data_IF_956956581017
#
_entry.id   IF_956956581017
#
_cell.length_a   1.000
_cell.length_b   1.000
_cell.length_c   1.000
_cell.angle_alpha   90.00
_cell.angle_beta   90.00
_cell.angle_gamma   90.00
#
_symmetry.space_group_name_H-M   'P 1'
#
loop_
_entity.id
_entity.type
_entity.pdbx_description
1 polymer ?
#
# COMPACT_ATOMS: atom_id res chain seq x y z
N UNK A 1 -2.61 -16.43 -10.42
CA UNK A 1 -2.67 -17.22 -11.55
C UNK A 1 -3.03 -18.80 -11.01
N UNK A 2 -2.96 -19.59 -12.36
CA UNK A 2 -3.20 -20.63 -11.78
C UNK A 2 -2.92 -21.82 -13.51
N UNK A 3 -2.56 -22.91 -12.90
CA UNK A 3 -2.39 -23.64 -13.57
C UNK A 3 -3.30 -24.33 -14.44
N UNK A 4 -3.37 -24.94 -15.89
CA UNK A 4 -4.52 -25.63 -15.98
C UNK A 4 -3.73 -27.12 -16.56
N UNK A 5 -5.01 -28.28 -16.84
CA UNK A 5 -4.18 -29.48 -16.72
C UNK A 5 -3.35 -30.04 -17.91
N UNK A 6 -3.26 -29.05 -18.82
CA UNK A 6 -2.30 -29.18 -19.99
C UNK A 6 -1.20 -28.72 -19.45
N UNK A 7 -0.98 -27.71 -18.08
CA UNK A 7 0.47 -27.14 -17.57
C UNK A 7 0.21 -26.03 -18.48
N UNK A 8 -0.61 -25.31 -19.10
CA UNK A 8 -0.46 -23.67 -19.12
C UNK A 8 -1.04 -22.88 -17.88
N UNK A 9 -0.66 -21.46 -17.70
CA UNK A 9 -0.79 -20.71 -16.58
C UNK A 9 -1.60 -19.63 -17.49
N UNK A 10 -2.57 -19.43 -16.08
CA UNK A 10 -3.76 -18.61 -16.75
C UNK A 10 -2.91 -17.45 -15.68
N UNK A 11 -3.28 -16.08 -16.54
CA UNK A 11 -3.01 -15.06 -15.64
C UNK A 11 -3.73 -13.66 -15.51
N UNK A 12 -4.61 -13.17 -14.58
CA UNK A 12 -4.88 -12.35 -14.52
C UNK A 12 -4.79 -11.23 -13.64
N UNK A 13 -5.03 -9.77 -13.77
CA UNK A 13 -4.64 -8.84 -12.83
C UNK A 13 -5.14 -7.50 -13.85
N UNK A 14 -4.73 -6.18 -13.39
CA UNK A 14 -5.74 -5.09 -13.67
C UNK A 14 -5.29 -4.33 -14.70
N UNK A 15 -6.09 -3.41 -15.25
CA UNK A 15 -6.03 -2.88 -16.70
C UNK A 15 -6.90 -3.93 -17.77
N UNK A 16 -7.72 -4.94 -17.80
CA UNK A 16 -8.02 -5.84 -18.39
C UNK A 16 -6.97 -6.97 -18.79
N UNK A 17 -6.00 -6.93 -17.94
CA UNK A 17 -5.40 -8.05 -18.26
C UNK A 17 -5.72 -9.70 -17.93
N UNK A 18 -5.80 -10.21 -18.79
CA UNK A 18 -6.36 -11.83 -19.05
C UNK A 18 -4.98 -12.69 -19.52
N UNK A 19 -4.43 -13.07 -19.73
CA UNK A 19 -3.18 -14.19 -20.40
C UNK A 19 -3.22 -15.08 -20.11
N UNK A 20 -2.70 -15.98 -21.03
CA UNK A 20 -2.05 -17.39 -20.97
C UNK A 20 -0.73 -17.79 -21.49
N UNK A 21 0.03 -17.98 -20.27
CA UNK A 21 1.46 -18.51 -20.70
C UNK A 21 1.23 -20.14 -21.29
N UNK A 22 2.68 -20.40 -22.13
CA UNK A 22 2.72 -22.25 -22.62
C UNK A 22 3.63 -21.95 -21.33
N UNK A 23 3.80 -23.91 -21.54
CA UNK A 23 4.48 -24.14 -20.53
C UNK A 23 5.99 -23.35 -20.54
N UNK A 24 6.69 -23.06 -21.13
CA UNK A 24 7.87 -22.25 -21.93
C UNK A 24 8.06 -20.70 -21.03
N UNK A 25 7.04 -20.57 -20.35
CA UNK A 25 6.64 -19.22 -19.72
C UNK A 25 6.36 -18.07 -20.68
N UNK A 26 6.17 -18.38 -22.48
CA UNK A 26 5.89 -17.37 -22.92
C UNK A 26 4.57 -16.93 -23.18
N UNK A 27 4.26 -15.95 -23.17
CA UNK A 27 2.75 -15.12 -23.35
C UNK A 27 2.06 -15.73 -24.99
N UNK A 28 1.12 -16.84 -25.03
CA UNK A 28 0.86 -17.11 -26.34
C UNK A 28 -0.65 -16.69 -26.50
N UNK A 29 -1.81 -16.29 -25.67
CA UNK A 29 -3.07 -15.76 -25.72
C UNK A 29 -3.05 -14.78 -25.12
N UNK A 30 -3.77 -13.77 -25.14
CA UNK A 30 -4.69 -12.50 -24.19
C UNK A 30 -6.24 -12.55 -24.96
N UNK A 31 -6.71 -12.29 -24.09
CA UNK A 31 -8.34 -12.27 -24.00
C UNK A 31 -8.55 -11.13 -24.69
N UNK A 32 -9.50 -11.26 -26.25
CA UNK A 32 -10.14 -10.08 -27.11
C UNK A 32 -11.63 -9.98 -26.98
N UNK A 33 -11.58 -9.03 -27.33
CA UNK A 33 -13.53 -8.71 -27.22
C UNK A 33 -14.35 -9.25 -27.88
N UNK A 34 -13.86 -9.81 -29.26
CA UNK A 34 -14.10 -10.97 -29.93
C UNK A 34 -15.00 -11.91 -29.57
N UNK A 35 -14.21 -12.56 -28.22
CA UNK A 35 -14.00 -14.11 -28.04
C UNK A 35 -15.30 -14.08 -26.77
N UNK A 36 -15.96 -12.46 -26.49
CA UNK A 36 -16.85 -12.62 -25.17
C UNK A 36 -18.05 -12.64 -26.20
N UNK A 37 -19.09 -13.52 -25.82
CA UNK A 37 -20.57 -13.38 -25.78
C UNK A 37 -21.02 -12.15 -25.03
N UNK A 38 -20.83 -10.80 -25.52
CA UNK A 38 -22.01 -10.20 -25.14
C UNK A 38 -23.58 -9.76 -25.70
N UNK A 39 -23.72 -10.26 -26.42
CA UNK A 39 -25.14 -10.51 -26.76
C UNK A 39 -26.43 -11.58 -26.15
N UNK A 40 -25.46 -12.67 -25.35
CA UNK A 40 -25.97 -13.47 -24.69
C UNK A 40 -25.70 -13.14 -22.55
N UNK A 41 -25.18 -11.89 -22.48
CA UNK A 41 -24.46 -11.59 -21.57
C UNK A 41 -25.86 -11.44 -20.29
N UNK A 42 -25.61 -11.92 -19.26
CA UNK A 42 -26.41 -12.56 -17.74
C UNK A 42 -26.21 -11.25 -17.40
N UNK A 43 -27.07 -10.41 -16.83
CA UNK A 43 -27.44 -8.90 -15.99
C UNK A 43 -28.02 -9.43 -15.00
N UNK A 44 -27.34 -8.59 -13.48
CA UNK A 44 -27.47 -9.13 -12.05
C UNK A 44 -27.70 -7.95 -11.54
N UNK A 45 -28.52 -8.36 -10.05
CA UNK A 45 -28.51 -7.28 -9.36
C UNK A 45 -27.17 -7.97 -8.20
N UNK A 46 -27.27 -7.38 -7.06
CA UNK A 46 -25.99 -7.79 -5.78
C UNK A 46 -27.04 -9.14 -5.07
N UNK A 47 -28.01 -9.50 -5.13
CA UNK A 47 -28.27 -10.77 -5.02
C UNK A 47 -29.00 -11.78 -5.94
N UNK A 48 -27.97 -11.63 -6.83
CA UNK A 48 -27.99 -12.30 -8.05
C UNK A 48 -29.35 -12.83 -8.95
N UNK A 49 -30.25 -11.66 -8.60
CA UNK A 49 -31.68 -11.48 -9.25
C UNK A 49 -31.14 -10.98 -10.55
N UNK A 50 -32.00 -11.65 -11.91
CA UNK A 50 -32.05 -11.44 -13.09
C UNK A 50 -32.22 -9.60 -13.15
N UNK A 51 -31.77 -8.54 -14.22
CA UNK A 51 -32.01 -7.41 -14.20
C UNK A 51 -32.26 -7.71 -15.96
N UNK A 52 -33.26 -6.76 -16.67
CA UNK A 52 -33.94 -6.42 -17.96
C UNK A 52 -32.61 -6.23 -18.84
N UNK A 53 -31.55 -4.64 -17.87
CA UNK A 53 -30.84 -4.20 -19.01
C UNK A 53 -29.21 -4.30 -17.80
N UNK A 54 -28.43 -4.11 -19.10
CA UNK A 54 -26.77 -4.13 -18.11
C UNK A 54 -26.19 -2.75 -19.42
N UNK A 55 -24.93 -1.93 -18.81
CA UNK A 55 -24.57 -1.47 -20.15
C UNK A 55 -23.61 -2.59 -20.34
N UNK A 56 -23.49 -2.49 -21.89
CA UNK A 56 -21.96 -3.52 -22.30
C UNK A 56 -21.03 -2.54 -21.90
N UNK A 57 -20.21 -3.41 -20.47
CA UNK A 57 -18.58 -3.26 -20.06
C UNK A 57 -17.64 -2.73 -20.95
N UNK A 58 -16.94 -2.48 -20.29
CA UNK A 58 -15.30 -2.36 -20.42
C UNK A 58 -14.45 -3.14 -20.13
N UNK A 59 -13.71 -4.08 -20.93
CA UNK A 59 -13.39 -5.40 -20.73
C UNK A 59 -11.76 -5.07 -20.39
N UNK A 60 -11.38 -3.67 -21.12
CA UNK A 60 -9.75 -3.26 -21.15
C UNK A 60 -10.04 -2.56 -19.82
N UNK A 61 -10.69 -1.78 -19.10
CA UNK A 61 -11.11 -1.06 -17.96
C UNK A 61 -10.88 -1.68 -16.73
N UNK A 62 -11.52 -3.40 -16.94
CA UNK A 62 -11.56 -3.80 -16.11
C UNK A 62 -10.46 -4.31 -15.41
N UNK A 63 -10.63 -5.00 -13.55
CA UNK A 63 -9.07 -5.21 -13.14
C UNK A 63 -9.84 -6.75 -12.50
N UNK A 64 -9.01 -7.68 -13.41
CA UNK A 64 -9.44 -9.14 -13.26
C UNK A 64 -9.09 -9.36 -11.83
N UNK A 65 -9.12 -9.31 -10.81
CA UNK A 65 -8.51 -10.17 -9.17
C UNK A 65 -8.50 -11.18 -9.28
N UNK A 66 -9.47 -12.01 -9.72
CA UNK A 66 -9.05 -13.27 -9.71
C UNK A 66 -9.48 -14.29 -10.93
N UNK A 67 -8.77 -15.36 -11.03
CA UNK A 67 -8.90 -16.58 -11.67
C UNK A 67 -8.95 -17.84 -11.27
N UNK A 68 -10.06 -18.52 -11.35
CA UNK A 68 -9.80 -20.19 -11.22
C UNK A 68 -9.97 -20.86 -11.95
N UNK A 69 -10.31 -22.04 -11.93
CA UNK A 69 -10.32 -23.25 -13.17
C UNK A 69 -10.45 -24.51 -12.30
N UNK A 70 -11.51 -24.77 -12.86
CA UNK A 70 -11.93 -26.24 -11.91
C UNK A 70 -12.86 -26.94 -13.02
N UNK A 71 -13.14 -28.77 -13.00
CA UNK A 71 -13.36 -29.13 -14.03
C UNK A 71 -13.26 -28.81 -15.41
N UNK A 72 -12.37 -28.07 -15.93
CA UNK A 72 -12.10 -27.70 -17.62
C UNK A 72 -12.77 -26.70 -17.63
N UNK A 73 -13.19 -25.60 -16.98
CA UNK A 73 -13.69 -24.40 -16.70
C UNK A 73 -13.05 -23.29 -16.01
N UNK A 74 -12.61 -22.26 -16.98
CA UNK A 74 -11.90 -21.18 -16.59
C UNK A 74 -13.04 -20.18 -16.04
N UNK A 75 -12.57 -19.39 -14.93
CA UNK A 75 -13.33 -18.40 -13.92
C UNK A 75 -12.94 -17.10 -13.93
N UNK A 76 -12.95 -16.09 -14.50
CA UNK A 76 -11.69 -14.53 -14.07
C UNK A 76 -12.89 -13.71 -13.69
N UNK A 77 -12.94 -13.15 -12.58
CA UNK A 77 -13.41 -12.47 -11.48
C UNK A 77 -12.87 -10.69 -11.57
N UNK A 78 -13.64 -9.93 -12.00
CA UNK A 78 -13.04 -8.73 -12.28
C UNK A 78 -13.58 -7.66 -10.94
N UNK A 79 -13.12 -6.83 -10.45
CA UNK A 79 -13.37 -6.22 -9.38
C UNK A 79 -14.51 -5.41 -9.75
N UNK A 80 -15.14 -4.83 -10.91
CA UNK A 80 -15.90 -4.02 -11.70
C UNK A 80 -17.00 -4.58 -11.91
N UNK A 81 -17.45 -5.85 -11.00
CA UNK A 81 -19.05 -6.37 -11.32
C UNK A 81 -18.47 -7.60 -12.37
N UNK A 82 -17.66 -7.97 -12.98
CA UNK A 82 -17.95 -8.64 -14.39
C UNK A 82 -17.60 -10.25 -13.60
N UNK A 83 -18.01 -11.39 -14.39
CA UNK A 83 -17.07 -12.72 -13.95
C UNK A 83 -17.54 -12.88 -15.60
N UNK A 84 -16.35 -13.47 -16.39
CA UNK A 84 -16.06 -14.22 -17.08
C UNK A 84 -15.95 -15.85 -16.92
N UNK A 85 -16.75 -16.79 -17.81
CA UNK A 85 -16.95 -18.63 -18.13
C UNK A 85 -16.59 -18.61 -18.86
N UNK A 86 -15.58 -19.87 -19.31
CA UNK A 86 -15.09 -20.28 -20.39
C UNK A 86 -14.51 -21.90 -20.35
N UNK A 87 -15.32 -22.38 -20.41
CA UNK A 87 -14.51 -23.88 -21.29
C UNK A 87 -13.46 -24.01 -21.97
N UNK A 88 -12.41 -24.61 -21.30
CA UNK A 88 -11.23 -24.85 -21.62
C UNK A 88 -11.08 -25.03 -23.74
N UNK A 89 -11.47 -25.37 -23.80
CA UNK A 89 -11.99 -26.40 -25.04
C UNK A 89 -12.48 -25.60 -25.78
N UNK A 90 -13.87 -24.86 -25.69
CA UNK A 90 -14.45 -23.62 -25.91
C UNK A 90 -13.72 -22.08 -26.23
N UNK A 91 -13.94 -21.64 -27.82
CA UNK A 91 -12.71 -20.10 -27.94
C UNK A 91 -13.74 -18.77 -27.39
N UNK A 92 -15.27 -18.85 -26.82
CA UNK A 92 -16.14 -18.22 -26.19
C UNK A 92 -16.14 -18.14 -25.14
N UNK A 93 -16.16 -17.04 -24.59
CA UNK A 93 -16.40 -16.44 -23.08
C UNK A 93 -18.13 -15.89 -22.67
N UNK A 94 -18.72 -17.07 -21.97
CA UNK A 94 -19.85 -16.61 -21.12
C UNK A 94 -19.05 -15.25 -19.98
N UNK A 95 -20.43 -14.38 -20.24
CA UNK A 95 -19.80 -12.96 -19.35
C UNK A 95 -21.36 -12.79 -18.20
N UNK A 96 -20.97 -12.26 -17.41
CA UNK A 96 -22.09 -12.05 -16.47
C UNK A 96 -21.53 -10.80 -15.56
N UNK A 97 -22.55 -9.92 -16.03
CA UNK A 97 -22.54 -8.42 -15.56
C UNK A 97 -23.44 -8.13 -14.08
N UNK A 98 -22.43 -7.92 -12.96
CA UNK A 98 -23.37 -7.52 -11.19
C UNK A 98 -23.21 -5.93 -11.26
N UNK A 99 -24.24 -5.36 -11.66
CA UNK A 99 -24.69 -3.87 -11.77
C UNK A 99 -24.21 -3.51 -10.44
N UNK A 100 -23.57 -2.13 -10.08
CA UNK A 100 -23.47 -1.23 -8.85
C UNK A 100 -22.82 -1.53 -7.80
N UNK A 101 -22.18 -2.87 -7.59
CA UNK A 101 -21.16 -3.72 -6.82
C UNK A 101 -20.15 -3.74 -7.14
N UNK A 102 -18.94 -4.23 -6.49
CA UNK A 102 -17.66 -4.52 -6.38
C UNK A 102 -17.44 -5.73 -5.94
N UNK A 103 -16.40 -6.57 -6.96
CA UNK A 103 -16.10 -8.14 -6.35
C UNK A 103 -14.96 -8.22 -5.96
N UNK A 104 -14.92 -8.92 -4.85
CA UNK A 104 -13.67 -9.47 -4.02
C UNK A 104 -12.42 -10.76 -4.52
N UNK A 105 -13.49 -11.75 -4.12
CA UNK A 105 -13.18 -13.04 -4.21
C UNK A 105 -13.98 -14.05 -4.48
N UNK A 106 -13.38 -14.91 -5.28
CA UNK A 106 -14.45 -16.01 -5.65
C UNK A 106 -13.98 -17.50 -5.66
N UNK A 107 -15.15 -18.28 -5.06
CA UNK A 107 -14.47 -19.90 -5.02
C UNK A 107 -15.81 -20.32 -5.77
N UNK A 108 -15.13 -21.30 -6.78
CA UNK A 108 -16.26 -22.20 -7.31
C UNK A 108 -15.76 -23.57 -7.16
N UNK A 109 -16.83 -24.12 -6.71
CA UNK A 109 -17.05 -25.90 -5.77
C UNK A 109 -17.39 -26.92 -7.26
N UNK A 110 -18.11 -26.26 -8.21
CA UNK A 110 -18.39 -27.06 -9.76
C UNK A 110 -18.95 -25.86 -10.08
N UNK A 111 -19.71 -25.83 -11.55
CA UNK A 111 -20.19 -24.99 -12.31
C UNK A 111 -21.67 -24.84 -11.80
N UNK A 112 -22.28 -25.30 -11.06
CA UNK A 112 -23.29 -24.77 -10.25
C UNK A 112 -23.11 -24.78 -9.31
N UNK A 113 -22.26 -24.48 -8.44
CA UNK A 113 -21.89 -23.94 -6.73
C UNK A 113 -20.76 -23.00 -7.22
N UNK A 114 -21.16 -21.86 -6.91
CA UNK A 114 -20.05 -20.61 -7.20
C UNK A 114 -20.48 -19.48 -6.10
N UNK A 115 -19.05 -18.99 -5.35
CA UNK A 115 -19.63 -18.45 -4.05
C UNK A 115 -18.69 -17.28 -4.48
N UNK A 116 -19.23 -16.11 -4.50
CA UNK A 116 -18.69 -14.52 -5.08
C UNK A 116 -19.04 -13.75 -3.64
N UNK A 117 -17.80 -13.64 -3.18
CA UNK A 117 -17.27 -11.71 -2.02
C UNK A 117 -17.46 -10.85 -2.63
N UNK A 118 -18.25 -9.96 -2.09
CA UNK A 118 -18.31 -8.48 -2.48
C UNK A 118 -17.32 -7.49 -1.43
N UNK A 119 -16.53 -6.49 -2.05
CA UNK A 119 -15.76 -5.96 -1.66
C UNK A 119 -16.21 -4.85 -0.26
N UNK A 120 -17.51 -5.37 0.25
CA UNK A 120 -18.29 -4.91 1.55
C UNK A 120 -18.82 -5.99 2.24
N UNK A 121 -17.56 -6.70 1.63
CA UNK A 121 -17.62 -8.17 2.97
C UNK A 121 -18.69 -9.54 2.86
N UNK A 122 -19.63 -9.13 1.80
CA UNK A 122 -20.96 -9.97 1.59
C UNK A 122 -20.98 -10.91 0.78
N UNK A 123 -21.50 -12.16 1.15
CA UNK A 123 -21.14 -13.31 0.34
C UNK A 123 -22.52 -13.74 -0.78
N UNK A 124 -22.44 -14.29 -1.80
CA UNK A 124 -23.33 -14.54 -2.81
C UNK A 124 -23.30 -16.20 -3.10
N UNK A 125 -24.12 -17.32 -3.08
CA UNK A 125 -24.09 -18.17 -3.61
C UNK A 125 -24.69 -17.61 -4.88
N UNK A 126 -23.58 -17.92 -6.17
CA UNK A 126 -24.06 -17.91 -7.54
C UNK A 126 -24.37 -19.32 -8.32
N UNK A 127 -25.74 -18.90 -8.61
CA UNK A 127 -26.11 -20.55 -9.46
C UNK A 127 -26.34 -19.81 -10.96
N UNK A 128 -25.39 -20.36 -12.07
CA UNK A 128 -25.77 -19.73 -13.25
C UNK A 128 -26.53 -19.79 -13.97
N UNK A 129 -27.29 -21.20 -14.31
CA UNK A 129 -28.74 -21.91 -14.38
C UNK A 129 -29.85 -21.64 -13.94
N UNK A 130 -29.76 -21.28 -12.08
CA UNK A 130 -30.62 -21.30 -11.44
C UNK A 130 -30.83 -20.00 -10.41
N UNK A 131 -31.62 -20.09 -9.14
CA UNK A 131 -31.95 -19.13 -8.41
C UNK A 131 -30.89 -18.91 -7.51
N UNK A 132 -29.76 -17.67 -7.60
CA UNK A 132 -28.76 -17.37 -6.78
C UNK A 132 -29.65 -16.81 -5.69
N UNK A 133 -28.97 -16.41 -4.39
CA UNK A 133 -29.44 -16.66 -2.87
C UNK A 133 -28.04 -16.48 -1.66
N UNK A 134 -28.22 -15.49 -1.14
CA UNK A 134 -27.38 -15.04 0.24
C UNK A 134 -27.50 -16.81 1.32
N UNK A 135 -25.93 -16.88 1.45
CA UNK A 135 -26.12 -17.92 2.24
C UNK A 135 -27.00 -17.74 3.79
N UNK A 136 -27.15 -18.82 4.37
CA UNK A 136 -27.69 -18.44 5.82
C UNK A 136 -26.33 -18.40 7.31
N UNK A 137 -26.43 -17.68 7.62
CA UNK A 137 -25.31 -17.13 8.58
C UNK A 137 -26.02 -17.31 9.94
N UNK A 138 -25.30 -18.32 10.78
CA UNK A 138 -26.09 -18.62 11.90
C UNK A 138 -25.68 -18.13 12.92
N UNK A 139 -25.59 -16.27 13.25
CA UNK A 139 -26.31 -15.37 14.55
C UNK A 139 -26.17 -14.09 13.66
N UNK A 140 -26.25 -13.03 14.65
CA UNK A 140 -26.42 -11.71 14.32
C UNK A 140 -24.86 -10.83 14.09
N UNK A 141 -23.94 -11.90 14.24
CA UNK A 141 -22.72 -10.78 13.98
C UNK A 141 -22.48 -10.61 12.52
N UNK A 142 -22.23 -9.14 12.45
CA UNK A 142 -21.90 -8.73 10.97
C UNK A 142 -20.56 -8.92 10.48
N UNK A 143 -20.83 -10.09 9.96
CA UNK A 143 -19.68 -10.93 9.10
C UNK A 143 -19.30 -9.60 7.88
N UNK A 144 -18.05 -9.88 7.56
CA UNK A 144 -17.20 -8.73 6.50
C UNK A 144 -16.61 -10.11 5.82
N UNK A 145 -16.46 -11.01 5.08
CA UNK A 145 -15.70 -11.80 4.65
C UNK A 145 -14.51 -11.50 3.81
N UNK A 146 -13.42 -11.95 4.33
CA UNK A 146 -11.92 -11.92 3.41
C UNK A 146 -12.14 -13.19 2.17
N UNK A 147 -12.10 -14.24 2.77
CA UNK A 147 -11.65 -15.54 1.89
C UNK A 147 -12.34 -16.18 2.05
N UNK A 148 -13.19 -17.51 0.77
CA UNK A 148 -13.78 -18.62 1.17
C UNK A 148 -13.00 -19.55 0.29
N UNK A 149 -13.81 -20.65 1.15
CA UNK A 149 -12.42 -21.81 0.56
C UNK A 149 -13.28 -22.83 1.09
N UNK A 150 -13.29 -23.79 -0.33
CA UNK A 150 -14.12 -25.30 -0.24
C UNK A 150 -12.91 -26.30 -0.87
N UNK A 151 -12.41 -27.02 0.40
CA UNK A 151 -11.91 -28.38 0.25
C UNK A 151 -12.10 -28.99 -0.50
N UNK A 152 -13.58 -29.49 -0.29
CA UNK A 152 -14.79 -30.64 -1.22
C UNK A 152 -15.90 -29.66 -1.11
N UNK A 153 -17.11 -30.48 -1.62
CA UNK A 153 -18.51 -30.44 -2.21
C UNK A 153 -19.57 -30.06 -0.96
N UNK A 154 -19.20 -30.31 0.38
CA UNK A 154 -19.56 -30.06 1.16
C UNK A 154 -19.30 -29.43 2.45
N UNK A 155 -18.01 -29.49 2.64
CA UNK A 155 -17.40 -28.76 3.59
C UNK A 155 -16.92 -27.26 3.04
N UNK A 156 -17.47 -26.08 3.41
CA UNK A 156 -16.97 -25.19 3.23
C UNK A 156 -16.60 -24.01 4.39
N UNK A 157 -15.51 -23.08 4.54
CA UNK A 157 -14.93 -22.30 5.51
C UNK A 157 -15.32 -20.94 4.72
N UNK A 158 -15.22 -19.93 5.35
CA UNK A 158 -15.09 -18.39 5.32
C UNK A 158 -14.52 -17.64 6.41
N UNK A 159 -13.69 -16.77 6.36
CA UNK A 159 -12.92 -16.46 7.17
C UNK A 159 -13.08 -14.47 6.93
N UNK A 160 -13.19 -14.09 7.90
CA UNK A 160 -13.46 -12.84 8.21
C UNK A 160 -12.83 -11.56 8.71
N UNK A 161 -12.77 -10.43 8.22
CA UNK A 161 -12.23 -9.18 9.04
C UNK A 161 -12.19 -8.99 10.77
N UNK A 162 -13.10 -9.95 11.74
CA UNK A 162 -13.50 -9.82 12.51
C UNK A 162 -13.12 -10.22 13.67
N UNK A 163 -12.11 -11.72 12.93
CA UNK A 163 -11.13 -12.64 13.67
C UNK A 163 -11.92 -13.59 13.33
N UNK A 164 -13.39 -14.05 12.72
CA UNK A 164 -13.87 -15.29 12.74
C UNK A 164 -14.58 -16.18 11.49
N UNK A 165 -14.17 -17.31 11.83
CA UNK A 165 -14.14 -18.35 11.17
C UNK A 165 -15.58 -18.74 11.30
N UNK A 166 -15.97 -19.21 10.14
CA UNK A 166 -17.38 -19.66 9.41
C UNK A 166 -17.07 -20.65 9.15
N UNK A 167 -17.98 -21.88 9.75
CA UNK A 167 -18.22 -23.60 8.97
C UNK A 167 -18.99 -23.92 8.49
N UNK A 168 -19.28 -24.41 7.00
CA UNK A 168 -20.49 -24.86 6.91
C UNK A 168 -20.19 -26.55 6.40
N UNK A 169 -21.12 -27.56 6.60
CA UNK A 169 -20.77 -28.75 6.09
C UNK A 169 -22.40 -29.26 5.17
N UNK A 170 -22.84 -28.49 4.78
CA UNK A 170 -23.40 -28.45 3.70
C UNK A 170 -23.86 -27.66 2.29
N UNK A 171 -22.47 -27.73 2.02
CA UNK A 171 -22.23 -27.44 0.63
C UNK A 171 -22.30 -26.03 0.85
N UNK A 172 -22.24 -24.59 1.84
CA UNK A 172 -22.76 -23.44 1.90
C UNK A 172 -23.87 -23.33 1.84
N UNK A 173 -24.97 -24.24 2.62
CA UNK A 173 -26.13 -23.39 2.86
C UNK A 173 -26.36 -22.72 3.68
N UNK A 174 -25.69 -23.26 4.59
CA UNK A 174 -25.81 -22.71 6.61
C UNK A 174 -24.26 -22.82 6.83
N UNK A 175 -23.72 -21.56 7.48
CA UNK A 175 -22.69 -20.98 8.01
C UNK A 175 -22.47 -20.78 9.53
N UNK A 176 -21.82 -21.13 10.60
CA UNK A 176 -22.30 -21.37 11.70
C UNK A 176 -20.28 -20.65 12.40
N UNK A 177 -20.50 -19.58 12.84
CA UNK A 177 -19.37 -18.79 13.39
C UNK A 177 -18.78 -19.73 14.43
N UNK A 178 -17.26 -18.81 14.49
CA UNK A 178 -16.31 -19.51 15.58
C UNK A 178 -15.48 -18.61 15.47
N UNK A 179 -15.19 -17.73 16.30
CA UNK A 179 -15.06 -16.52 16.72
C UNK A 179 -13.50 -16.86 17.70
N UNK A 180 -12.41 -17.04 16.57
CA UNK A 180 -10.96 -17.15 17.78
C UNK A 180 -9.83 -15.99 18.24
N UNK A 181 -10.50 -14.80 17.50
CA UNK A 181 -9.59 -13.53 17.44
C UNK A 181 -10.50 -12.15 17.68
N UNK A 182 -9.78 -11.03 17.58
CA UNK A 182 -10.15 -9.55 16.87
C UNK A 182 -9.43 -8.99 15.41
N UNK A 183 -8.25 -10.39 15.56
CA UNK A 183 -7.79 -9.76 13.92
C UNK A 183 -8.29 -10.37 12.85
N UNK A 184 -8.27 -9.34 11.76
CA UNK A 184 -8.68 -9.61 10.70
C UNK A 184 -7.81 -11.39 10.17
N UNK A 185 -8.67 -12.38 9.25
CA UNK A 185 -7.84 -13.16 8.31
C UNK A 185 -7.95 -12.60 7.38
N UNK A 186 -6.68 -13.50 6.68
CA UNK A 186 -6.91 -13.39 5.12
C UNK A 186 -7.22 -14.23 4.29
N UNK A 187 -6.12 -15.64 4.78
CA UNK A 187 -6.63 -16.83 3.92
C UNK A 187 -6.41 -17.88 5.01
N UNK A 188 -7.10 -18.87 4.42
CA UNK A 188 -6.85 -20.38 4.87
C UNK A 188 -7.01 -21.34 3.73
N UNK A 189 -6.59 -22.63 4.25
CA UNK A 189 -5.97 -23.55 3.33
C UNK A 189 -6.31 -24.92 4.55
N UNK A 190 -6.48 -26.03 3.55
CA UNK A 190 -6.98 -27.15 4.37
C UNK A 190 -5.52 -28.21 3.73
N UNK A 191 -4.38 -28.85 4.30
CA UNK A 191 -3.53 -29.74 3.62
C UNK A 191 -4.42 -31.02 2.91
N UNK A 192 -3.54 -32.02 2.60
CA UNK A 192 -4.44 -33.11 2.10
C UNK A 192 -4.47 -34.17 3.38
N UNK A 193 -3.72 -34.13 4.67
CA UNK A 193 -3.85 -35.23 5.76
C UNK A 193 -4.97 -34.68 6.78
N UNK A 194 -5.88 -32.82 5.82
CA UNK A 194 -7.04 -32.75 7.01
C UNK A 194 -6.62 -31.70 7.52
N UNK A 195 -5.26 -31.09 8.16
CA UNK A 195 -5.21 -30.06 9.05
C UNK A 195 -5.51 -28.39 8.41
N UNK A 196 -6.18 -27.80 9.30
CA UNK A 196 -6.77 -26.41 8.94
C UNK A 196 -5.62 -25.26 9.36
N UNK A 197 -5.27 -24.91 8.54
CA UNK A 197 -4.34 -23.35 9.12
C UNK A 197 -5.55 -22.24 8.15
N UNK A 198 -5.24 -21.11 9.46
CA UNK A 198 -5.81 -19.83 9.16
C UNK A 198 -4.21 -19.11 9.22
N UNK A 199 -4.37 -18.19 8.50
CA UNK A 199 -3.30 -17.09 8.33
C UNK A 199 -4.38 -15.58 8.29
N UNK A 200 -3.49 -14.64 9.31
CA UNK A 200 -4.31 -13.29 9.72
C UNK A 200 -2.99 -12.06 9.89
N UNK A 201 -3.47 -11.15 10.05
CA UNK A 201 -3.06 -10.10 10.41
C UNK A 201 -2.33 -9.78 12.28
N UNK A 202 -1.18 -9.65 12.30
CA UNK A 202 -0.47 -9.03 13.39
C UNK A 202 0.38 -10.46 14.19
N UNK A 203 0.36 -11.75 12.83
CA UNK A 203 0.80 -12.95 13.08
C UNK A 203 -0.25 -13.76 13.77
N UNK A 204 -1.48 -13.57 13.41
CA UNK A 204 -2.87 -14.34 13.53
C UNK A 204 -2.52 -15.36 12.81
N UNK A 205 -2.05 -16.76 12.98
CA UNK A 205 -1.94 -17.91 12.90
C UNK A 205 -2.79 -19.29 13.91
N UNK A 206 -3.49 -20.29 12.93
CA UNK A 206 -4.18 -20.87 13.57
C UNK A 206 -3.94 -22.27 13.00
N UNK A 207 -4.24 -23.58 13.77
CA UNK A 207 -4.61 -24.68 13.05
C UNK A 207 -5.41 -25.63 13.95
N UNK A 208 -6.27 -26.30 13.08
CA UNK A 208 -7.41 -27.34 13.44
C UNK A 208 -6.88 -28.64 13.41
N UNK A 209 -7.58 -29.38 13.77
CA UNK A 209 -6.58 -31.04 12.77
C UNK A 209 -8.12 -31.76 13.51
N UNK A 210 -9.37 -30.64 13.62
CA UNK A 210 -10.79 -32.13 14.27
C UNK A 210 -12.24 -30.59 13.46
N UNK A 211 -11.71 -30.32 11.84
CA UNK A 211 -12.29 -30.04 10.62
C UNK A 211 -12.65 -28.72 10.96
N UNK A 212 -11.95 -27.64 12.23
CA UNK A 212 -12.14 -26.41 12.36
C UNK A 212 -13.28 -26.24 13.88
N UNK A 213 -13.80 -27.23 14.30
CA UNK A 213 -14.49 -27.35 15.59
C UNK A 213 -13.47 -27.08 16.82
N UNK A 214 -12.29 -27.17 17.23
CA UNK A 214 -11.41 -26.68 17.73
C UNK A 214 -9.78 -25.92 17.02
N UNK A 215 -9.16 -25.18 17.71
CA UNK A 215 -8.21 -24.29 17.45
C UNK A 215 -7.59 -24.05 18.09
N UNK A 216 -6.00 -23.87 17.87
CA UNK A 216 -4.73 -23.72 18.47
C UNK A 216 -3.99 -22.55 17.44
N UNK A 217 -3.56 -21.67 18.44
CA UNK A 217 -2.63 -20.75 18.42
C UNK A 217 -2.02 -20.73 18.13
N UNK A 218 -0.79 -21.02 16.71
CA UNK A 218 0.52 -21.30 16.73
C UNK A 218 1.31 -19.84 17.14
N UNK A 219 2.33 -20.10 17.76
CA UNK A 219 3.35 -19.11 17.91
C UNK A 219 4.21 -18.51 17.04
N UNK A 220 3.92 -17.04 16.37
CA UNK A 220 5.12 -16.43 15.38
C UNK A 220 4.81 -15.18 15.68
N UNK A 221 6.14 -14.37 14.91
CA UNK A 221 6.10 -13.16 14.75
C UNK A 221 5.19 -12.57 14.55
N UNK A 222 4.98 -11.27 14.91
CA UNK A 222 3.64 -10.12 14.36
C UNK A 222 3.83 -9.86 12.99
N UNK A 223 4.01 -10.55 12.03
CA UNK A 223 4.17 -10.41 10.70
C UNK A 223 2.52 -10.06 10.18
N UNK A 224 2.28 -9.66 8.72
CA UNK A 224 0.79 -9.77 8.40
C UNK A 224 1.22 -10.68 7.40
N UNK A 225 0.52 -12.01 7.55
CA UNK A 225 0.10 -12.99 6.63
C UNK A 225 -0.75 -13.03 5.45
N UNK A 226 -0.61 -12.97 4.56
CA UNK A 226 -1.74 -12.68 3.15
C UNK A 226 -1.93 -13.83 2.28
N UNK A 227 -0.96 -14.87 2.38
CA UNK A 227 -1.25 -16.46 2.05
C UNK A 227 -1.24 -17.60 2.51
N UNK A 228 -1.71 -18.61 2.52
CA UNK A 228 -0.80 -20.01 3.09
C UNK A 228 -1.52 -20.77 2.06
N UNK A 229 -0.31 -21.98 2.18
CA UNK A 229 -0.53 -23.27 1.47
C UNK A 229 0.63 -24.20 1.93
N UNK A 230 0.14 -25.39 1.12
CA UNK A 230 0.93 -26.81 1.32
C UNK A 230 1.09 -27.46 0.52
N UNK A 231 2.58 -28.42 0.71
CA UNK A 231 3.04 -29.14 -0.20
C UNK A 231 3.07 -30.44 0.70
N UNK A 232 2.45 -31.77 0.17
CA UNK A 232 2.69 -32.86 0.82
C UNK A 232 3.39 -34.09 0.16
N UNK A 233 4.90 -34.11 0.15
CA UNK A 233 5.31 -35.55 0.15
C UNK A 233 5.25 -36.22 0.50
N UNK A 234 6.01 -37.65 0.05
CA UNK A 234 5.60 -39.13 0.74
C UNK A 234 5.78 -39.13 2.20
N UNK A 235 6.80 -37.86 3.09
CA UNK A 235 7.41 -38.49 4.51
C UNK A 235 6.45 -37.29 5.48
N UNK A 236 6.70 -35.80 4.51
CA UNK A 236 6.51 -34.38 5.50
C UNK A 236 5.56 -33.58 4.67
N UNK A 237 4.76 -32.77 5.34
CA UNK A 237 3.81 -31.86 5.23
C UNK A 237 4.96 -30.63 5.24
N UNK A 238 4.92 -30.06 4.13
CA UNK A 238 5.74 -28.54 4.25
C UNK A 238 4.56 -27.63 4.08
N UNK A 239 4.47 -26.47 4.74
CA UNK A 239 3.47 -25.36 5.22
C UNK A 239 4.56 -24.09 4.77
N UNK A 240 3.85 -23.53 3.50
CA UNK A 240 4.26 -21.99 3.50
C UNK A 240 3.47 -21.04 3.67
N UNK A 241 3.76 -20.00 4.21
CA UNK A 241 3.26 -19.10 4.36
C UNK A 241 3.97 -17.24 3.67
N UNK A 242 3.06 -16.56 3.06
CA UNK A 242 3.78 -15.41 2.48
C UNK A 242 2.95 -14.08 3.38
N UNK A 243 4.25 -13.10 3.76
CA UNK A 243 4.03 -11.61 4.26
C UNK A 243 3.44 -10.74 3.41
N UNK A 244 2.81 -9.89 3.89
CA UNK A 244 2.40 -8.50 3.10
C UNK A 244 3.52 -7.78 2.23
N UNK A 245 4.50 -8.21 2.60
CA UNK A 245 6.00 -7.75 1.59
C UNK A 245 6.41 -8.77 0.57
N UNK A 246 5.86 -10.04 0.63
CA UNK A 246 6.56 -10.82 -0.41
C UNK A 246 7.06 -11.69 0.20
N UNK A 247 7.73 -11.54 1.32
CA UNK A 247 8.36 -12.90 1.87
C UNK A 247 7.28 -14.17 2.01
N UNK A 248 8.77 -14.66 1.49
CA UNK A 248 7.94 -16.04 2.05
C UNK A 248 8.72 -17.08 3.49
N UNK A 249 7.69 -17.77 4.15
CA UNK A 249 8.54 -18.57 5.02
C UNK A 249 8.34 -19.92 5.35
N UNK A 250 9.11 -21.38 4.98
CA UNK A 250 8.51 -22.40 5.05
C UNK A 250 8.77 -22.87 6.67
N UNK A 251 7.76 -23.80 6.62
CA UNK A 251 7.58 -24.80 8.14
C UNK A 251 7.30 -26.35 7.65
N UNK A 252 8.60 -27.12 8.01
CA UNK A 252 8.57 -28.73 7.97
C UNK A 252 7.67 -29.57 8.71
N UNK A 253 7.39 -28.67 9.94
CA UNK A 253 6.95 -29.21 11.20
C UNK A 253 5.70 -28.69 12.01
N UNK A 254 4.19 -28.61 10.77
CA UNK A 254 3.10 -28.65 10.85
C UNK A 254 2.85 -27.06 11.51
N UNK A 255 3.38 -26.01 11.31
CA UNK A 255 3.31 -24.62 11.73
C UNK A 255 4.27 -24.13 12.96
N UNK A 256 4.82 -24.86 13.58
CA UNK A 256 5.15 -25.06 14.89
C UNK A 256 6.85 -23.73 14.72
N UNK A 257 7.50 -24.13 13.76
CA UNK A 257 8.46 -23.28 13.40
C UNK A 257 8.46 -23.17 12.16
N UNK A 258 8.76 -21.69 12.18
CA UNK A 258 9.26 -20.78 10.44
C UNK A 258 10.19 -20.43 10.04
N UNK A 259 11.01 -20.52 9.22
CA UNK A 259 12.06 -20.33 8.58
C UNK A 259 12.00 -19.16 7.61
N UNK A 260 12.69 -18.19 6.91
CA UNK A 260 12.63 -17.55 5.76
C UNK A 260 13.27 -18.33 4.92
N UNK A 261 12.24 -18.78 3.75
CA UNK A 261 12.23 -19.88 2.33
C UNK A 261 12.70 -18.61 1.17
N UNK A 262 12.12 -17.37 1.43
CA UNK A 262 12.22 -16.15 -0.17
C UNK A 262 12.05 -14.58 0.65
N UNK A 263 12.68 -14.04 -0.06
CA UNK A 263 12.90 -12.79 -0.08
C UNK A 263 13.34 -11.91 -1.71
N UNK A 264 11.92 -11.61 -2.06
CA UNK A 264 11.89 -11.05 -3.31
C UNK A 264 13.22 -9.32 -3.44
N UNK A 265 13.59 -9.86 -4.32
CA UNK A 265 14.73 -8.58 -3.95
C UNK A 265 14.51 -7.31 -5.18
N UNK A 266 13.38 -7.29 -5.35
CA UNK A 266 12.71 -6.41 -6.83
C UNK A 266 11.61 -6.12 -6.47
N UNK A 267 11.35 -5.02 -5.20
CA UNK A 267 9.53 -4.74 -4.79
C UNK A 267 8.91 -5.86 -4.66
N UNK A 268 7.50 -5.79 -3.69
CA UNK A 268 6.46 -6.94 -3.38
C UNK A 268 6.02 -7.89 -4.54
N UNK A 269 5.43 -8.88 -4.08
CA UNK A 269 5.14 -10.12 -4.80
C UNK A 269 3.48 -10.08 -4.69
N UNK A 270 3.09 -9.80 -5.56
CA UNK A 270 0.91 -10.26 -5.37
C UNK A 270 1.00 -11.45 -5.53
N UNK A 271 1.64 -12.19 -6.42
CA UNK A 271 0.85 -13.88 -6.29
C UNK A 271 2.36 -15.01 -6.61
N UNK A 272 2.39 -15.87 -6.28
CA UNK A 272 3.27 -16.62 -6.90
C UNK A 272 3.02 -18.24 -7.03
N UNK A 273 3.06 -19.24 -7.83
CA UNK A 273 2.76 -20.61 -8.28
C UNK A 273 4.19 -21.67 -8.43
N UNK A 274 3.71 -22.44 -7.48
CA UNK A 274 4.81 -23.45 -7.71
C UNK A 274 4.47 -24.30 -9.37
N UNK A 275 5.65 -24.14 -9.64
CA UNK A 275 5.78 -24.94 -11.11
C UNK A 275 5.90 -26.09 -10.53
N UNK A 276 7.25 -26.76 -10.22
CA UNK A 276 8.43 -27.87 -9.99
C UNK A 276 8.68 -27.95 -8.46
N UNK A 277 8.83 -28.89 -8.06
CA UNK A 277 9.70 -29.39 -6.38
C UNK A 277 10.33 -30.90 -7.09
N UNK A 278 11.24 -30.65 -7.26
CA UNK A 278 12.10 -31.81 -6.84
C UNK A 278 12.06 -32.88 -6.06
N UNK A 279 12.80 -33.93 -6.09
CA UNK A 279 13.06 -34.81 -4.78
C UNK A 279 14.28 -34.32 -3.90
N UNK A 280 15.46 -34.02 -4.49
CA UNK A 280 16.54 -32.93 -4.15
C UNK A 280 16.04 -31.91 -3.29
N UNK A 281 15.53 -31.69 -3.33
CA UNK A 281 14.71 -30.37 -2.51
C UNK A 281 14.46 -29.13 -3.47
N UNK A 282 14.97 -28.80 -4.72
CA UNK A 282 14.88 -27.95 -6.04
C UNK A 282 14.05 -27.42 -6.06
N UNK A 283 13.64 -26.43 -6.19
CA UNK A 283 11.76 -25.64 -5.93
C UNK A 283 11.96 -24.51 -7.45
N UNK A 284 11.16 -24.51 -8.18
CA UNK A 284 11.03 -23.37 -9.42
C UNK A 284 9.49 -22.97 -8.91
N UNK A 285 9.52 -21.40 -8.44
CA UNK A 285 8.30 -20.89 -8.28
C UNK A 285 8.25 -19.84 -9.45
N UNK A 286 7.03 -19.63 -10.16
CA UNK A 286 6.87 -18.50 -10.93
C UNK A 286 6.20 -17.45 -9.90
N UNK A 287 6.56 -16.10 -9.80
CA UNK A 287 6.06 -14.80 -9.52
C UNK A 287 5.90 -13.96 -10.06
N UNK A 288 4.49 -13.27 -9.77
CA UNK A 288 4.51 -11.81 -10.15
C UNK A 288 4.37 -10.87 -8.98
N UNK A 289 4.78 -9.89 -9.91
CA UNK A 289 5.22 -9.22 -8.69
C UNK A 289 4.97 -7.32 -9.26
N UNK A 290 5.41 -6.28 -8.78
CA UNK A 290 5.11 -4.90 -8.81
C UNK A 290 5.79 -4.42 -10.15
N UNK A 291 4.78 -3.74 -11.23
CA UNK A 291 5.31 -3.30 -12.22
C UNK A 291 5.22 -4.22 -13.20
N UNK A 292 4.53 -4.92 -13.09
CA UNK A 292 3.88 -6.28 -14.23
C UNK A 292 4.91 -7.31 -14.28
N UNK A 293 6.03 -6.96 -13.23
CA UNK A 293 7.05 -7.94 -13.52
C UNK A 293 6.59 -10.04 -12.87
N UNK A 294 6.92 -10.41 -14.28
CA UNK A 294 7.13 -11.86 -13.87
C UNK A 294 8.25 -12.50 -14.36
N UNK A 295 8.52 -13.04 -12.86
CA UNK A 295 9.84 -13.86 -12.72
C UNK A 295 10.00 -15.39 -12.60
N UNK A 296 10.95 -16.24 -12.59
CA UNK A 296 11.02 -16.93 -12.19
C UNK A 296 12.12 -17.71 -11.41
N UNK A 297 11.81 -17.75 -9.79
CA UNK A 297 12.71 -18.17 -8.65
C UNK A 297 12.87 -19.73 -8.54
N UNK A 298 14.49 -20.30 -8.41
CA UNK A 298 14.97 -21.63 -9.06
C UNK A 298 15.71 -21.49 -7.65
N UNK A 299 15.67 -22.42 -6.78
CA UNK A 299 16.82 -23.00 -5.63
C UNK A 299 17.78 -23.52 -6.87
N UNK A 300 19.18 -22.86 -6.44
CA UNK A 300 20.12 -23.54 -7.13
C UNK A 300 21.27 -23.56 -5.60
N UNK A 301 21.70 -24.24 -5.65
CA UNK A 301 23.18 -24.38 -4.39
C UNK A 301 22.92 -23.60 -3.35
N UNK A 302 21.42 -24.38 -2.44
CA UNK A 302 20.93 -23.22 -0.95
C UNK A 302 20.71 -21.97 -1.52
N UNK A 303 20.74 -21.26 -2.53
CA UNK A 303 20.17 -20.30 -3.06
C UNK A 303 19.36 -19.75 -3.91
N UNK A 304 18.51 -18.43 -4.16
CA UNK A 304 17.83 -18.43 -4.71
C UNK A 304 18.08 -17.55 -5.80
N UNK A 305 18.09 -18.17 -7.12
CA UNK A 305 18.37 -17.06 -8.30
C UNK A 305 16.77 -17.14 -8.91
N UNK A 306 16.40 -15.44 -9.28
CA UNK A 306 15.40 -15.16 -9.55
C UNK A 306 15.77 -14.34 -11.29
N UNK A 307 15.31 -15.33 -12.32
CA UNK A 307 15.44 -14.80 -13.12
C UNK A 307 14.07 -13.59 -13.73
N UNK A 308 14.51 -12.64 -14.70
CA UNK A 308 12.92 -12.47 -15.26
C UNK A 308 12.48 -12.03 -16.32
N UNK A 309 11.28 -12.71 -16.57
CA UNK A 309 10.68 -13.10 -17.94
C UNK A 309 10.34 -11.94 -18.78
N UNK A 310 9.75 -11.15 -17.97
CA UNK A 310 8.97 -9.92 -18.79
C UNK A 310 8.48 -8.68 -17.48
N UNK A 311 8.14 -8.13 -18.25
CA UNK A 311 8.23 -6.69 -16.95
C UNK A 311 9.36 -6.34 -16.13
N UNK A 312 8.99 -5.31 -15.20
CA UNK A 312 10.42 -4.76 -14.52
C UNK A 312 11.03 -3.94 -15.31
N UNK A 313 10.18 -3.15 -15.80
CA UNK A 313 10.33 -1.63 -16.02
C UNK A 313 10.37 -1.05 -14.97
N UNK A 314 11.31 -0.98 -14.12
CA UNK A 314 11.93 -0.41 -13.06
C UNK A 314 12.25 0.79 -13.33
N UNK A 315 11.58 2.33 -12.72
CA UNK A 315 11.69 3.05 -12.35
C UNK A 315 12.03 4.34 -13.31
N UNK A 316 13.03 3.58 -14.68
CA UNK A 316 13.61 4.92 -15.82
C UNK A 316 12.84 4.48 -17.05
N UNK A 317 11.51 4.36 -16.99
CA UNK A 317 10.39 4.48 -18.18
C UNK A 317 10.12 6.41 -18.42
N UNK A 318 10.05 6.55 -19.23
CA UNK A 318 9.20 8.02 -19.48
C UNK A 318 8.29 8.51 -18.88
N UNK A 319 7.45 7.34 -17.86
CA UNK A 319 6.70 7.67 -17.23
C UNK A 319 6.74 7.65 -15.99
N UNK A 320 7.83 7.29 -15.00
CA UNK A 320 8.00 7.67 -13.99
C UNK A 320 9.43 9.22 -13.90
N UNK A 321 10.14 9.60 -15.19
CA UNK A 321 10.68 10.68 -15.36
C UNK A 321 9.36 11.64 -15.14
N UNK A 322 8.17 11.62 -16.23
CA UNK A 322 6.95 12.40 -16.34
C UNK A 322 6.37 12.48 -15.34
N UNK A 323 6.28 11.43 -14.09
CA UNK A 323 5.51 11.58 -12.56
C UNK A 323 6.37 12.47 -11.57
N UNK A 324 7.50 12.77 -12.01
CA UNK A 324 8.72 13.54 -11.06
C UNK A 324 8.80 14.62 -12.28
N UNK A 325 8.64 14.52 -13.10
CA UNK A 325 8.54 16.30 -13.78
C UNK A 325 7.37 16.44 -14.08
N UNK A 326 6.08 16.61 -13.95
CA UNK A 326 4.48 16.84 -14.36
C UNK A 326 4.37 17.76 -12.93
N UNK A 327 4.62 17.26 -11.74
CA UNK A 327 4.47 17.78 -10.17
C UNK A 327 5.20 19.24 -9.77
N UNK A 328 6.77 18.75 -10.73
CA UNK A 328 7.90 19.89 -10.60
C UNK A 328 7.46 21.34 -11.04
N UNK A 329 6.50 21.85 -12.00
CA UNK A 329 6.20 23.03 -12.40
C UNK A 329 4.86 23.42 -11.27
N UNK A 330 3.87 22.58 -11.03
CA UNK A 330 3.03 23.25 -9.96
C UNK A 330 3.67 23.05 -8.49
N UNK A 331 4.86 22.68 -7.98
CA UNK A 331 5.15 22.66 -6.70
C UNK A 331 6.37 24.07 -7.06
N UNK A 332 6.68 24.21 -8.02
CA UNK A 332 7.87 25.80 -8.26
C UNK A 332 6.70 26.53 -8.04
N UNK A 333 5.44 26.66 -9.38
CA UNK A 333 4.71 27.46 -8.77
C UNK A 333 4.01 28.27 -7.53
N UNK A 334 3.79 27.19 -6.56
CA UNK A 334 3.07 26.81 -5.71
C UNK A 334 4.08 28.08 -4.12
N UNK A 335 5.31 26.86 -4.63
CA UNK A 335 6.25 28.21 -3.35
C UNK A 335 6.26 29.07 -3.90
N UNK A 336 6.39 29.45 -5.47
CA UNK A 336 6.89 30.78 -5.96
C UNK A 336 5.65 31.86 -5.50
N UNK A 337 4.38 31.43 -5.84
CA UNK A 337 3.56 32.25 -4.97
C UNK A 337 3.94 32.18 -3.51
N UNK A 338 3.97 31.68 -2.81
CA UNK A 338 4.34 32.01 -1.43
C UNK A 338 5.02 32.92 -0.87
N UNK A 339 6.07 32.77 -1.50
CA UNK A 339 7.37 33.48 -1.44
C UNK A 339 7.52 34.84 -2.61
N UNK A 340 6.42 34.82 -3.15
CA UNK A 340 5.96 36.26 -3.50
C UNK A 340 5.19 37.29 -3.74
N UNK A 341 4.08 36.92 -2.81
CA UNK A 341 2.52 37.03 -2.35
C UNK A 341 2.94 37.06 -0.77
N UNK A 342 3.29 36.26 -0.06
CA UNK A 342 3.25 36.17 1.47
C UNK A 342 4.32 37.28 2.17
N UNK A 343 5.32 37.51 1.83
CA UNK A 343 6.10 38.63 2.33
C UNK A 343 5.63 39.92 2.25
N UNK A 344 5.76 40.96 3.65
CA UNK A 344 5.34 42.24 3.41
C UNK A 344 5.91 43.00 2.97
N UNK A 345 7.12 42.61 1.86
CA UNK A 345 8.00 43.18 0.62
C UNK A 345 7.62 43.25 -0.84
N UNK A 346 8.52 43.76 -1.28
CA UNK A 346 8.40 43.62 -3.31
C UNK A 346 9.44 42.58 -3.16
N UNK A 347 9.16 41.72 -3.31
CA UNK A 347 10.13 40.68 -3.58
C UNK A 347 9.94 40.43 -5.54
N UNK A 348 11.49 40.38 -5.62
CA UNK A 348 11.77 40.07 -7.14
C UNK A 348 11.34 38.88 -8.01
N UNK A 349 10.59 38.46 -8.48
CA UNK A 349 10.31 37.47 -9.09
C UNK A 349 11.24 36.05 -9.34
N UNK A 350 12.95 37.14 -9.50
CA UNK A 350 14.04 36.11 -10.04
C UNK A 350 14.33 35.68 -8.51
N UNK A 351 14.26 36.31 -7.64
CA UNK A 351 14.85 35.67 -6.36
C UNK A 351 13.95 34.68 -5.58
N UNK A 352 12.49 34.88 -6.00
CA UNK A 352 11.36 34.41 -5.02
C UNK A 352 11.68 32.81 -6.21
N UNK A 353 11.85 32.80 -7.79
CA UNK A 353 11.72 31.66 -8.24
C UNK A 353 12.90 30.91 -8.08
N UNK A 354 14.27 31.27 -8.07
CA UNK A 354 15.22 30.75 -7.59
C UNK A 354 15.08 30.14 -5.68
N UNK A 355 14.51 30.55 -4.60
CA UNK A 355 14.02 30.14 -3.75
C UNK A 355 13.17 28.86 -3.51
N UNK A 356 12.11 29.08 -4.90
CA UNK A 356 10.61 27.90 -4.71
C UNK A 356 11.22 27.02 -5.54
N UNK A 357 12.15 27.03 -6.57
CA UNK A 357 12.99 25.91 -7.19
C UNK A 357 13.63 24.71 -6.16
N UNK A 358 14.42 25.28 -5.41
CA UNK A 358 15.38 24.60 -4.33
C UNK A 358 14.09 24.11 -3.23
N UNK A 359 13.66 24.84 -2.95
CA UNK A 359 11.91 24.48 -1.95
C UNK A 359 11.38 23.39 -2.53
N UNK A 360 10.91 23.36 -3.82
CA UNK A 360 10.26 22.24 -4.90
C UNK A 360 11.16 20.88 -4.49
N UNK A 361 12.92 21.09 -4.56
CA UNK A 361 13.13 19.93 -4.86
C UNK A 361 13.57 19.17 -3.56
N UNK A 362 13.96 20.09 -2.63
CA UNK A 362 13.79 19.51 -1.04
C UNK A 362 12.87 19.12 -0.30
N UNK A 363 11.61 19.73 -0.92
CA UNK A 363 10.05 19.06 -0.48
C UNK A 363 10.23 17.90 -1.05
N UNK A 364 10.20 17.62 -2.38
CA UNK A 364 10.32 15.96 -3.05
C UNK A 364 11.07 14.80 -2.18
N UNK A 365 12.75 15.10 -1.78
CA UNK A 365 13.39 14.81 -1.33
C UNK A 365 12.63 14.02 -0.07
N UNK A 366 12.24 15.28 0.88
CA UNK A 366 11.43 15.00 1.89
C UNK A 366 10.16 13.98 1.92
N UNK A 367 9.57 14.32 0.70
CA UNK A 367 8.17 13.76 1.08
C UNK A 367 8.62 11.85 0.47
N UNK A 368 9.52 11.45 -0.25
CA UNK A 368 10.14 10.09 -0.51
C UNK A 368 10.84 9.85 0.77
N UNK A 369 11.67 10.28 1.36
CA UNK A 369 12.09 9.98 2.56
C UNK A 369 11.11 9.94 3.47
N UNK A 370 10.32 10.52 3.83
CA UNK A 370 9.45 10.59 5.14
C UNK A 370 8.23 9.33 4.87
N UNK A 371 8.16 9.08 3.52
CA UNK A 371 7.57 7.37 3.28
C UNK A 371 7.65 6.64 3.81
N UNK A 372 9.77 6.44 3.40
CA UNK A 372 10.03 5.28 3.26
C UNK A 372 10.34 4.89 5.29
N UNK A 373 10.15 6.21 6.08
CA UNK A 373 10.04 6.32 7.61
C UNK A 373 8.45 5.87 7.74
N UNK A 374 7.52 6.38 7.02
CA UNK A 374 6.33 5.63 7.64
C UNK A 374 6.34 4.30 7.84
N UNK A 375 6.38 3.82 6.46
CA UNK A 375 6.66 2.21 5.93
C UNK A 375 7.27 1.39 7.20
N UNK A 376 8.71 2.26 7.58
CA UNK A 376 9.27 1.05 8.08
C UNK A 376 9.09 1.36 9.74
N UNK A 377 8.36 2.73 10.15
CA UNK A 377 7.70 2.79 11.55
C UNK A 377 6.22 2.38 11.90
N UNK A 378 5.62 1.91 10.54
CA UNK A 378 4.62 0.87 10.70
C UNK A 378 4.70 -0.15 11.00
N UNK A 379 5.55 -0.85 10.50
CA UNK A 379 6.23 -2.56 10.84
C UNK A 379 6.39 -2.73 12.16
N UNK A 380 7.06 -1.51 12.71
CA UNK A 380 7.39 -2.07 14.27
C UNK A 380 6.50 -1.43 15.48
N UNK A 381 6.04 -0.25 15.14
CA UNK A 381 5.63 0.03 16.57
C UNK A 381 3.72 0.32 16.47
N UNK A 382 2.91 0.63 14.85
CA UNK A 382 1.65 0.68 14.79
C UNK A 382 0.75 -0.32 15.67
N UNK A 383 0.88 -1.41 16.11
CA UNK A 383 0.56 -2.50 17.02
C UNK A 383 -0.46 -1.86 18.18
N UNK A 384 -0.18 -1.22 18.96
CA UNK A 384 -0.60 -0.42 20.43
C UNK A 384 -1.49 1.01 20.23
N UNK A 385 -1.01 1.55 19.49
CA UNK A 385 -0.71 3.46 19.50
C UNK A 385 -1.19 3.98 18.30
N UNK A 386 -2.29 3.00 17.63
CA UNK A 386 -2.82 3.81 15.97
C UNK A 386 -2.71 5.14 16.11
N UNK A 387 -3.66 5.68 16.57
CA UNK A 387 -4.09 6.97 17.28
C UNK A 387 -3.08 8.18 17.63
N UNK A 388 -2.80 7.25 18.72
CA UNK A 388 -1.52 8.36 19.42
C UNK A 388 -0.05 8.70 18.46
N UNK A 389 0.38 7.94 17.71
CA UNK A 389 1.59 7.76 17.07
C UNK A 389 1.03 8.67 15.90
N UNK A 390 -0.16 8.64 15.32
CA UNK A 390 0.20 9.99 14.61
C UNK A 390 0.00 11.55 14.47
N UNK A 391 0.25 11.62 16.21
CA UNK A 391 0.21 12.91 16.96
C UNK A 391 2.06 13.21 16.48
N UNK A 392 2.76 12.34 17.31
CA UNK A 392 4.10 12.62 16.86
C UNK A 392 4.74 12.86 15.36
N UNK A 393 4.21 11.57 14.45
CA UNK A 393 4.25 11.81 13.24
C UNK A 393 4.03 13.06 12.29
N UNK A 394 2.45 13.13 12.87
CA UNK A 394 2.38 14.59 11.81
C UNK A 394 3.03 15.66 12.37
N UNK A 395 3.19 15.81 13.86
CA UNK A 395 4.23 17.07 14.11
C UNK A 395 5.40 16.80 13.24
N UNK A 396 6.04 15.86 13.53
CA UNK A 396 7.35 15.83 12.78
C UNK A 396 7.27 16.06 11.13
N UNK A 397 6.34 15.86 10.26
CA UNK A 397 5.95 16.51 9.47
C UNK A 397 5.54 17.89 9.07
N UNK A 398 4.79 18.34 9.86
CA UNK A 398 4.34 20.39 10.14
C UNK A 398 5.81 20.39 10.59
N UNK A 399 6.60 20.49 11.27
CA UNK A 399 7.78 20.91 11.75
C UNK A 399 8.81 20.79 10.27
N UNK A 400 9.01 19.69 9.68
CA UNK A 400 9.83 19.35 8.66
C UNK A 400 9.60 20.37 7.40
N UNK A 401 7.92 20.46 7.52
CA UNK A 401 7.71 21.18 6.02
C UNK A 401 7.61 22.62 6.44
N UNK A 402 7.70 23.17 7.97
CA UNK A 402 8.14 24.70 8.16
C UNK A 402 9.51 24.87 8.00
N UNK A 403 10.40 24.09 8.36
CA UNK A 403 11.98 23.64 8.08
C UNK A 403 12.12 24.57 6.30
N UNK A 404 11.74 23.38 5.77
CA UNK A 404 11.70 23.55 4.29
C UNK A 404 11.53 24.95 3.92
N UNK A 405 10.03 25.02 4.03
CA UNK A 405 9.21 26.38 3.87
C UNK A 405 10.43 27.60 4.01
N UNK A 406 10.86 27.31 5.41
CA UNK A 406 12.03 28.75 5.84
C UNK A 406 13.32 28.77 5.04
N UNK A 407 13.71 27.35 4.79
CA UNK A 407 14.72 27.38 4.03
C UNK A 407 14.90 28.33 2.76
N UNK A 408 13.76 28.11 2.10
CA UNK A 408 13.75 28.79 0.70
C UNK A 408 13.20 29.76 1.39
N UNK A 409 12.76 30.24 1.94
CA UNK A 409 12.22 31.60 2.20
C UNK A 409 13.59 32.32 2.29
N UNK A 410 14.42 32.16 3.20
CA UNK A 410 16.29 32.61 3.32
C UNK A 410 16.63 32.90 2.20
N UNK A 411 16.92 31.92 1.29
CA UNK A 411 17.30 31.66 -0.14
C UNK A 411 17.01 32.82 -0.81
N UNK A 412 15.46 33.02 -0.76
CA UNK A 412 14.70 33.88 -1.15
C UNK A 412 15.28 35.61 -0.80
N UNK A 413 15.39 35.53 0.47
CA UNK A 413 16.06 36.65 0.91
C UNK A 413 17.15 37.05 0.38
N UNK A 414 18.49 35.69 1.03
CA UNK A 414 19.52 36.50 0.56
C UNK A 414 19.63 36.97 -1.13
N UNK A 415 19.34 36.03 -1.70
CA UNK A 415 18.84 36.56 -3.33
C UNK A 415 18.56 38.05 -3.48
N UNK A 416 17.39 38.68 -2.91
CA UNK A 416 16.97 39.83 -2.80
C UNK A 416 17.92 40.35 -2.62
N UNK A 417 18.61 40.80 -1.43
CA UNK A 417 19.27 41.37 -0.65
C UNK A 417 20.60 40.82 -0.81
N UNK A 418 21.47 40.55 -2.24
CA UNK A 418 22.65 40.39 -2.40
C UNK A 418 23.72 41.02 -1.72
N UNK A 419 23.80 42.58 -2.22
CA UNK A 419 24.29 43.84 -1.94
C UNK A 419 24.75 43.56 0.00
N UNK A 420 23.67 43.33 0.39
CA UNK A 420 23.70 43.39 1.97
C UNK A 420 25.22 42.06 2.90
N UNK A 421 25.20 41.37 2.52
CA UNK A 421 25.71 39.63 1.94
C UNK A 421 26.82 39.84 1.69
N UNK A 422 27.42 40.67 0.67
CA UNK A 422 28.40 40.87 -0.60
C UNK A 422 29.33 42.19 0.22
N UNK A 423 28.81 43.00 1.14
CA UNK A 423 29.92 44.36 1.68
C UNK A 423 30.57 43.83 2.58
N UNK A 424 31.95 44.39 2.39
CA UNK A 424 33.01 43.88 3.37
C UNK A 424 32.41 44.05 4.72
N UNK A 425 32.39 43.02 5.93
CA UNK A 425 32.78 43.37 7.19
C UNK A 425 33.23 45.04 7.82
N UNK A 426 32.14 46.04 7.11
CA UNK A 426 32.54 46.98 8.17
C UNK A 426 32.74 46.50 9.97
N UNK A 427 33.22 47.07 10.22
CA UNK A 427 33.18 46.41 11.80
C UNK A 427 31.93 46.27 12.46
N UNK A 428 32.11 45.08 13.32
CA UNK A 428 31.19 44.70 14.55
C UNK A 428 30.76 45.42 15.36
N UNK A 429 30.77 47.18 15.35
CA UNK A 429 30.69 48.04 16.19
C UNK A 429 29.84 48.90 15.74
N UNK A 430 29.11 48.85 14.65
CA UNK A 430 28.09 49.86 14.17
C UNK A 430 26.28 49.51 14.37
N UNK A 431 26.17 47.55 14.04
CA UNK A 431 25.29 46.89 13.53
C UNK A 431 24.38 46.27 14.91
N UNK A 432 24.70 46.98 16.03
CA UNK A 432 23.94 45.98 17.13
C UNK A 432 23.04 47.50 17.93
N UNK A 433 22.02 47.74 17.20
CA UNK A 433 21.47 48.52 17.54
C UNK A 433 19.96 48.09 17.87
N UNK A 434 20.24 46.84 18.80
CA UNK A 434 19.24 46.37 19.85
C UNK A 434 18.91 47.64 20.91
N UNK A 435 17.14 47.61 20.42
CA UNK A 435 16.56 48.33 21.45
C UNK A 435 17.37 48.51 22.77
N UNK A 436 17.94 47.39 23.09
CA UNK A 436 18.26 47.86 24.28
C UNK A 436 20.01 48.55 25.03
N UNK A 437 20.37 48.39 23.63
CA UNK A 437 21.74 49.26 23.74
C UNK A 437 21.17 50.80 23.15
N UNK A 438 19.76 50.76 22.46
CA UNK A 438 19.64 52.63 22.60
C UNK A 438 19.28 53.00 23.85
N UNK A 439 18.68 52.60 24.65
CA UNK A 439 18.20 52.55 26.27
C UNK A 439 19.38 52.55 27.02
N UNK A 440 20.27 51.47 26.49
CA UNK A 440 21.78 52.38 27.30
C UNK A 440 22.36 53.28 27.52
N UNK A 441 22.58 53.49 26.07
CA UNK A 441 23.22 54.50 25.50
C UNK A 441 22.09 55.76 26.00
N UNK A 442 21.14 55.92 26.16
CA UNK A 442 20.06 56.93 26.50
C UNK A 442 20.17 57.07 27.94
N UNK A 443 20.37 55.80 29.41
CA UNK A 443 20.91 56.11 30.09
C UNK A 443 22.23 57.07 30.32
N UNK A 444 23.22 56.44 29.71
CA UNK A 444 24.61 56.80 30.15
C UNK A 444 24.24 58.51 29.31
N UNK A 445 23.35 58.84 28.45
CA UNK A 445 23.65 60.47 28.17
C UNK A 445 22.64 60.87 29.40
N UNK A 446 21.67 60.57 30.04
CA UNK A 446 20.88 60.93 31.13
C UNK A 446 21.72 61.27 32.42
N UNK A 447 22.62 59.97 32.74
CA UNK A 447 23.77 59.80 33.83
C UNK A 447 24.52 60.87 33.54
N UNK A 448 25.09 61.08 32.26
CA UNK A 448 25.91 62.36 32.03
C UNK A 448 25.59 63.59 32.05
N UNK A 449 24.33 63.75 31.77
CA UNK A 449 23.55 65.36 31.52
C UNK A 449 22.88 65.42 33.06
N UNK A 450 23.07 64.84 33.85
CA UNK A 450 22.46 64.78 35.29
C UNK A 450 23.67 65.16 36.10
N UNK A 451 25.07 64.21 36.11
CA UNK A 451 26.46 64.78 36.60
C UNK A 451 26.56 66.21 36.50
N UNK A 452 26.88 66.30 34.78
CA UNK A 452 26.85 68.07 34.88
C UNK A 452 26.05 69.16 35.37
N UNK A 453 24.65 68.18 35.18
CA UNK A 453 23.58 69.46 35.97
C UNK A 453 23.82 69.68 37.42
N UNK A 454 24.42 68.46 37.99
CA UNK A 454 25.10 68.46 39.24
C UNK A 454 25.93 69.29 39.78
N UNK A 455 27.22 69.22 38.80
CA UNK A 455 28.72 69.94 38.61
C UNK A 455 28.30 71.24 38.70
N UNK A 456 26.88 71.74 38.05
CA UNK A 456 26.75 73.57 37.80
C UNK A 456 25.74 73.73 38.49
N UNK A 457 25.81 73.09 39.60
CA UNK A 457 25.05 73.52 40.72
C UNK A 457 25.53 74.22 42.12
N UNK A 458 26.72 74.71 42.09
CA UNK A 458 27.34 75.16 42.74
C UNK A 458 27.47 76.77 42.44
N UNK A 459 26.99 77.92 43.48
CA UNK A 459 26.47 78.99 42.85
C UNK A 459 28.16 79.49 42.46
N UNK A 460 28.13 80.69 41.31
CA UNK A 460 28.76 81.94 40.75
C UNK A 460 29.39 82.53 42.10
N UNK A 461 30.85 82.16 41.83
CA UNK A 461 31.70 83.07 42.86
C UNK A 461 32.31 83.97 41.26
N UNK A 462 31.21 85.20 41.69
CA UNK A 462 31.87 86.54 40.42
C UNK A 462 33.06 87.24 41.29
N UNK A 463 34.22 87.06 40.90
CA UNK A 463 35.31 88.28 40.76
C UNK A 463 35.57 88.69 39.82
N UNK A 464 35.04 89.43 39.62
CA UNK A 464 36.48 91.11 38.70
C UNK A 464 37.47 90.74 37.78
N UNK A 465 36.80 91.80 37.16
CA UNK A 465 38.02 93.08 35.98
C UNK A 465 39.26 92.47 35.48
N UNK A 466 38.99 92.79 34.33
CA UNK A 466 38.67 94.36 33.49
C UNK A 466 39.46 93.79 31.94
N UNK A 467 39.02 94.58 30.53
CA UNK A 467 39.27 94.43 29.27
C UNK A 467 40.44 95.54 29.69
N UNK A 468 41.65 95.14 28.42
CA UNK A 468 42.68 95.61 28.12
C UNK A 468 42.05 97.06 27.14
N UNK A 469 42.71 98.32 27.34
CA UNK A 469 42.75 99.09 25.89
C UNK A 469 42.40 100.54 27.07
N UNK A 470 42.95 101.66 27.23
CA UNK A 470 44.07 102.21 26.56
C UNK A 470 44.93 102.58 28.15
#
# INVERSE_FOLDING_TARGET
MEKDPSGKIWVSGENGTLFRMDSNLKKEYSIREEEIDFENMKCLDALGGRLDFCKKPDIEASNFVRIKIREGVIYALSAKGLLLIKPLESPIWRLASFEGVELKDIEVINSNNIFIIFKNGEVLHYIPEGISFKPIFKDRLKMNASKIYFPDELNGYIVDESGTVWTSNDGGFNFYPNRLTHLAFHDIHKTINGEIFLAGERGALYRSTDEGNTWIQLSHKRYNFIRIWSFTGTDITELFLMDSLGNILISTDLGEHWNPFYTPMNGKLWANLLLERKENGQIKILNIGEYRTISVTESKDQKFATTLITGGDSVFTIYSFLRILFPLPGIWLFFLSLYSLIPNTKVPLKASSVGAAVTGVIFLVFLWGFQVYILSFTETTMIIYKALAAIPIFLLGVYSLSLIVLFGAEITACLQFRERYIAPLHSLEEMNTSPSNEFRKLILTLKSAYKIQKEKKSPLLMLNFLPSLV
#
